data_IF_264150656514
#
_entry.id   IF_264150656514
#
_cell.length_a   1.000
_cell.length_b   1.000
_cell.length_c   1.000
_cell.angle_alpha   90.00
_cell.angle_beta   90.00
_cell.angle_gamma   90.00
#
_symmetry.space_group_name_H-M   'P 1'
#
loop_
_entity.id
_entity.type
_entity.pdbx_description
1 polymer ?
#
# COMPACT_ATOMS: atom_id res chain seq x y z
N UNK A 1 -28.02 16.34 -25.15
CA UNK A 1 -27.59 15.97 -23.45
C UNK A 1 -27.88 14.33 -23.09
N UNK A 2 -26.31 13.93 -22.77
CA UNK A 2 -26.04 12.53 -22.44
C UNK A 2 -26.34 12.45 -20.99
N UNK A 3 -27.01 11.66 -20.84
CA UNK A 3 -27.36 11.27 -19.29
C UNK A 3 -26.22 10.05 -19.10
N UNK A 4 -25.66 10.41 -17.55
CA UNK A 4 -24.40 9.97 -17.07
C UNK A 4 -25.28 8.98 -16.11
N UNK A 5 -25.46 7.05 -15.66
CA UNK A 5 -25.91 6.56 -14.76
C UNK A 5 -25.48 7.21 -13.30
N UNK A 6 -25.93 7.39 -12.61
CA UNK A 6 -24.85 7.41 -11.37
C UNK A 6 -25.50 6.60 -10.70
N UNK A 7 -25.10 5.30 -9.85
CA UNK A 7 -24.73 4.45 -9.15
C UNK A 7 -24.93 4.56 -7.62
N UNK A 8 -25.82 4.97 -7.21
CA UNK A 8 -25.70 5.43 -5.53
C UNK A 8 -25.87 3.57 -4.82
N UNK A 9 -24.87 3.10 -4.29
CA UNK A 9 -25.27 2.53 -3.53
C UNK A 9 -25.69 2.60 -1.66
N UNK A 10 -26.43 2.73 -1.35
CA UNK A 10 -26.81 2.70 -0.08
C UNK A 10 -26.56 1.08 0.99
N UNK A 11 -25.18 1.55 1.78
CA UNK A 11 -24.65 0.58 2.60
C UNK A 11 -25.74 0.57 3.46
N UNK A 12 -26.57 0.07 4.15
CA UNK A 12 -27.11 0.07 5.59
C UNK A 12 -26.48 -0.82 7.10
N UNK A 13 -26.54 -1.45 6.60
CA UNK A 13 -25.96 -2.57 7.74
C UNK A 13 -24.37 -3.20 7.49
N UNK A 14 -23.58 -2.92 8.29
CA UNK A 14 -21.90 -3.81 8.57
C UNK A 14 -21.84 -4.49 9.72
N UNK A 15 -22.73 -5.71 9.31
CA UNK A 15 -22.99 -6.27 11.05
C UNK A 15 -21.19 -7.11 11.61
N UNK A 16 -20.86 -6.93 12.65
CA UNK A 16 -19.13 -6.95 13.25
C UNK A 16 -18.40 -6.12 12.65
N UNK A 17 -18.24 -5.01 11.46
CA UNK A 17 -17.68 -4.21 11.22
C UNK A 17 -17.50 -3.02 12.80
N UNK A 18 -16.14 -2.98 12.78
CA UNK A 18 -16.08 -2.39 14.07
C UNK A 18 -15.99 -0.87 13.67
N UNK A 19 -16.23 0.10 14.77
CA UNK A 19 -16.43 1.06 14.80
C UNK A 19 -15.07 1.74 13.97
N UNK A 20 -14.66 2.62 13.16
CA UNK A 20 -13.64 3.40 12.67
C UNK A 20 -12.47 2.19 12.04
N UNK A 21 -13.26 1.50 11.67
CA UNK A 21 -12.43 0.25 10.52
C UNK A 21 -12.76 1.29 9.20
N UNK A 22 -11.37 0.51 8.26
CA UNK A 22 -11.47 0.71 6.92
C UNK A 22 -12.36 -0.49 6.30
N UNK A 23 -13.52 0.22 5.41
CA UNK A 23 -14.20 -1.45 4.90
C UNK A 23 -14.36 -1.65 3.23
N UNK A 24 -14.32 -3.14 3.17
CA UNK A 24 -14.76 -3.44 1.62
C UNK A 24 -16.21 -2.65 1.94
N UNK A 25 -16.14 -2.23 0.20
CA UNK A 25 -17.37 -1.94 -0.75
C UNK A 25 -17.59 -2.78 -2.06
N UNK A 26 -18.08 -3.54 -2.76
CA UNK A 26 -18.43 -4.09 -3.85
C UNK A 26 -16.66 -4.72 -4.24
N UNK A 27 -16.34 -5.09 -2.88
CA UNK A 27 -15.12 -5.50 -3.45
C UNK A 27 -14.02 -5.52 -3.45
N UNK A 28 -14.01 -3.65 -3.24
CA UNK A 28 -12.86 -3.05 -3.20
C UNK A 28 -12.45 -1.88 -2.14
N UNK A 29 -11.68 -1.75 -1.49
CA UNK A 29 -11.32 -0.58 -0.28
C UNK A 29 -9.72 -0.27 -0.17
N UNK A 30 -9.36 1.26 0.17
CA UNK A 30 -8.68 1.66 0.49
C UNK A 30 -8.06 2.16 1.85
N UNK A 31 -6.83 2.49 1.91
CA UNK A 31 -6.45 3.15 3.53
C UNK A 31 -5.17 3.85 3.02
N UNK A 32 -5.38 5.36 3.49
CA UNK A 32 -3.73 6.16 3.06
C UNK A 32 -2.94 5.71 3.99
N UNK A 33 -1.82 5.73 4.14
CA UNK A 33 -0.69 5.47 4.34
C UNK A 33 -0.60 5.85 5.59
N UNK A 34 -0.97 7.26 6.16
CA UNK A 34 -1.19 7.83 7.60
C UNK A 34 -2.14 7.07 8.52
N UNK A 35 -3.04 6.70 8.12
CA UNK A 35 -4.02 5.92 8.42
C UNK A 35 -3.76 4.31 9.55
N UNK A 36 -2.71 4.38 9.87
CA UNK A 36 -2.19 3.11 10.28
C UNK A 36 -2.42 2.80 11.87
N UNK A 37 -2.40 1.74 12.44
CA UNK A 37 -3.09 1.37 13.90
C UNK A 37 -1.75 1.59 14.79
N UNK A 38 -0.74 1.05 14.13
CA UNK A 38 0.23 0.80 14.40
C UNK A 38 1.46 1.13 14.00
N UNK A 39 2.52 2.10 15.11
CA UNK A 39 4.01 2.05 14.55
C UNK A 39 4.79 1.42 14.78
N UNK A 40 5.62 0.24 14.85
CA UNK A 40 6.64 -0.37 15.10
C UNK A 40 7.78 -0.03 15.28
N UNK A 41 8.47 0.61 16.15
CA UNK A 41 9.98 0.68 15.92
C UNK A 41 10.95 -0.14 15.90
N UNK A 42 11.83 -0.44 15.27
CA UNK A 42 12.89 -1.24 15.84
C UNK A 42 14.39 -0.69 16.28
N UNK A 43 15.11 -1.26 17.04
CA UNK A 43 16.60 -0.64 16.87
C UNK A 43 17.10 0.27 15.97
N UNK A 44 17.22 -0.45 14.70
CA UNK A 44 17.62 0.27 13.10
C UNK A 44 16.87 1.06 12.89
N UNK A 45 15.48 1.81 13.03
CA UNK A 45 14.43 3.25 12.92
C UNK A 45 13.54 2.86 12.91
N UNK A 46 12.91 3.73 12.28
CA UNK A 46 10.97 4.39 12.75
C UNK A 46 10.51 4.16 11.30
N UNK A 47 9.12 4.58 11.31
CA UNK A 47 8.73 5.35 10.22
C UNK A 47 7.93 6.69 10.21
N UNK A 48 8.15 7.66 9.54
CA UNK A 48 7.80 8.84 9.74
C UNK A 48 6.56 9.09 8.67
N UNK A 49 5.47 9.78 9.06
CA UNK A 49 4.77 10.45 8.04
C UNK A 49 5.04 12.32 7.88
N UNK A 50 4.84 12.16 6.35
CA UNK A 50 5.10 12.92 6.03
C UNK A 50 4.22 14.05 5.55
N UNK A 51 3.89 15.25 5.92
CA UNK A 51 2.11 15.39 6.03
C UNK A 51 2.16 16.15 4.40
N UNK A 52 1.46 16.14 3.84
CA UNK A 52 0.91 16.67 2.54
C UNK A 52 1.82 15.80 1.24
N UNK A 53 2.49 15.05 1.98
CA UNK A 53 3.72 14.29 0.04
C UNK A 53 2.81 13.74 -0.66
N UNK A 54 1.86 12.98 -0.20
CA UNK A 54 1.37 12.10 -0.86
C UNK A 54 0.27 12.48 -2.04
N UNK A 55 -0.50 12.17 -2.85
CA UNK A 55 -0.94 12.68 -4.19
C UNK A 55 -2.23 13.06 -3.46
N UNK A 56 -2.98 12.05 -2.20
CA UNK A 56 -4.10 12.18 -1.66
C UNK A 56 -4.13 12.76 -0.64
N UNK A 57 -3.32 12.25 0.55
CA UNK A 57 -2.73 12.82 1.73
C UNK A 57 -1.21 12.83 2.25
N UNK A 58 -1.25 12.03 3.41
CA UNK A 58 0.17 12.37 3.59
C UNK A 58 1.38 11.14 3.06
N UNK A 59 2.86 11.07 2.79
CA UNK A 59 2.86 9.78 2.44
C UNK A 59 3.72 9.14 3.57
N UNK A 60 4.30 8.10 3.72
CA UNK A 60 5.03 7.32 4.95
C UNK A 60 6.29 6.95 4.32
N UNK A 61 7.60 6.98 5.33
CA UNK A 61 8.95 6.58 4.94
C UNK A 61 9.78 6.15 6.23
N UNK A 62 10.21 5.42 6.27
CA UNK A 62 11.48 4.88 7.04
C UNK A 62 12.77 5.81 6.85
N UNK A 63 13.03 5.76 8.36
CA UNK A 63 14.63 6.23 8.74
C UNK A 63 15.77 5.71 9.29
N UNK A 64 16.61 6.19 9.54
CA UNK A 64 17.21 6.51 8.32
C UNK A 64 17.25 6.08 7.45
N UNK A 65 16.92 7.36 6.34
CA UNK A 65 17.18 6.99 4.64
C UNK A 65 18.40 6.62 4.60
N UNK A 66 19.05 6.28 5.08
CA UNK A 66 20.55 5.50 4.00
C UNK A 66 20.20 4.23 4.61
N UNK A 67 19.69 3.71 5.25
CA UNK A 67 19.83 2.05 5.74
C UNK A 67 18.85 1.38 5.26
N UNK A 68 19.44 0.06 4.53
CA UNK A 68 18.91 -1.15 4.49
C UNK A 68 18.40 -1.89 5.66
N UNK A 69 16.90 -2.12 5.71
CA UNK A 69 16.22 -2.57 7.00
C UNK A 69 16.39 -3.87 7.00
N UNK A 70 16.28 -4.83 6.17
CA UNK A 70 16.73 -6.59 5.73
C UNK A 70 17.59 -6.48 4.25
N UNK A 71 17.81 -7.92 4.10
CA UNK A 71 18.54 -7.94 3.11
C UNK A 71 17.53 -9.48 2.40
N UNK A 72 17.01 -9.91 3.15
CA UNK A 72 16.90 -11.38 3.04
C UNK A 72 15.46 -11.84 3.88
N UNK A 73 14.65 -12.51 3.66
CA UNK A 73 13.24 -12.50 3.96
C UNK A 73 13.13 -13.39 6.05
N UNK A 74 13.77 -13.70 5.82
CA UNK A 74 14.29 -14.27 7.72
C UNK A 74 14.10 -12.53 8.43
N UNK A 75 14.95 -12.15 7.89
CA UNK A 75 15.38 -10.71 8.49
C UNK A 75 13.83 -9.72 8.59
N UNK A 76 13.08 -10.05 7.93
CA UNK A 76 12.06 -8.81 7.87
C UNK A 76 11.55 -8.43 8.94
N UNK A 77 11.13 -9.58 9.54
CA UNK A 77 10.35 -9.85 11.36
C UNK A 77 11.08 -8.38 12.26
N UNK A 78 12.49 -8.23 11.46
CA UNK A 78 13.34 -7.35 12.37
C UNK A 78 13.39 -5.69 12.12
N UNK A 79 12.66 -5.47 11.27
CA UNK A 79 12.87 -4.22 10.71
C UNK A 79 11.26 -3.26 11.27
N UNK A 80 11.43 -1.90 11.17
CA UNK A 80 10.29 -1.31 11.29
C UNK A 80 8.96 -1.60 10.79
N UNK A 81 7.88 -1.79 11.14
CA UNK A 81 6.47 -2.48 10.78
C UNK A 81 5.54 -1.14 10.83
N UNK A 82 4.78 -1.14 9.84
CA UNK A 82 3.15 -0.61 10.06
C UNK A 82 2.63 -1.53 10.16
N UNK A 83 1.56 -1.54 10.80
CA UNK A 83 0.04 -2.31 10.74
C UNK A 83 -1.22 -1.49 10.01
N UNK A 84 -2.01 -1.86 9.79
CA UNK A 84 -3.03 -1.18 9.08
C UNK A 84 -4.37 -2.50 9.64
N UNK A 85 -5.84 -2.12 9.86
CA UNK A 85 -6.39 -2.94 9.95
C UNK A 85 -8.18 -2.49 9.12
N UNK A 86 -7.89 -3.75 8.30
CA UNK A 86 -9.16 -3.32 7.71
C UNK A 86 -10.02 -4.54 7.46
N UNK A 87 -11.35 -4.35 7.31
CA UNK A 87 -12.74 -5.19 7.00
C UNK A 87 -13.22 -5.67 5.74
N UNK A 88 -13.24 -6.98 6.15
CA UNK A 88 -13.51 -7.05 3.86
C UNK A 88 -14.96 -8.25 4.37
N UNK A 89 -15.79 -8.23 3.49
CA UNK A 89 -16.75 -8.77 3.55
C UNK A 89 -16.81 -9.93 3.39
N UNK A 90 -15.88 -10.27 2.08
CA UNK A 90 -16.05 -11.89 1.65
C UNK A 90 -14.69 -12.18 1.92
N UNK A 91 -14.22 -13.50 1.99
CA UNK A 91 -13.40 -14.15 1.83
C UNK A 91 -12.67 -14.59 0.40
N UNK A 92 -11.32 -14.42 -0.22
CA UNK A 92 -11.04 -14.78 -1.44
C UNK A 92 -9.45 -13.89 -1.55
N UNK A 93 -9.13 -13.89 -2.96
CA UNK A 93 -8.12 -13.61 -3.30
C UNK A 93 -8.09 -12.22 -3.96
N UNK A 94 -7.37 -11.57 -3.84
CA UNK A 94 -7.09 -9.68 -3.50
C UNK A 94 -5.90 -9.46 -4.44
N UNK A 95 -6.02 -8.33 -5.13
CA UNK A 95 -4.75 -7.62 -5.32
C UNK A 95 -4.52 -6.28 -4.54
N UNK A 96 -3.60 -6.28 -3.56
CA UNK A 96 -2.95 -5.68 -2.68
C UNK A 96 -2.40 -4.89 -3.57
N UNK A 97 -2.78 -3.19 -3.99
CA UNK A 97 -1.97 -1.97 -4.56
C UNK A 97 -1.57 -1.27 -3.99
N UNK A 98 -0.23 -1.34 -3.39
CA UNK A 98 0.48 -0.13 -2.72
C UNK A 98 1.02 0.72 -3.89
N UNK A 99 0.19 1.95 -3.53
CA UNK A 99 1.02 3.35 -4.44
C UNK A 99 2.27 4.23 -3.38
N UNK A 100 3.35 4.07 -4.42
CA UNK A 100 4.10 4.63 -3.45
C UNK A 100 4.69 5.79 -4.73
N UNK A 101 6.05 6.75 -3.78
CA UNK A 101 6.34 7.67 -4.66
C UNK A 101 7.38 7.42 -5.50
N UNK A 102 7.58 7.63 -6.65
CA UNK A 102 8.18 7.96 -7.47
C UNK A 102 10.05 7.22 -6.51
N UNK A 103 10.67 6.80 -7.34
CA UNK A 103 11.95 6.42 -6.54
C UNK A 103 12.78 5.75 -7.15
N UNK A 104 14.31 5.83 -6.94
CA UNK A 104 15.80 5.85 -7.76
C UNK A 104 16.16 4.70 -6.43
N UNK A 105 17.13 3.74 -6.80
CA UNK A 105 17.93 2.52 -6.22
C UNK A 105 19.19 3.72 -5.73
N UNK A 106 19.43 3.71 -4.37
CA UNK A 106 20.47 4.38 -3.75
C UNK A 106 21.95 4.05 -4.91
N UNK A 107 21.85 2.71 -4.88
CA UNK A 107 23.21 2.17 -5.62
C UNK A 107 22.36 2.19 -7.23
N UNK A 108 23.42 2.89 -8.01
CA UNK A 108 22.77 2.41 -9.63
C UNK A 108 23.03 1.08 -9.99
N UNK A 109 21.58 0.37 -10.66
CA UNK A 109 21.26 -0.95 -11.03
C UNK A 109 20.59 -1.55 -9.38
N UNK A 110 20.88 -1.41 -8.68
CA UNK A 110 19.98 -1.41 -7.33
C UNK A 110 18.51 -1.39 -7.47
N UNK A 111 18.30 -2.77 -6.41
CA UNK A 111 16.58 -2.40 -6.06
C UNK A 111 16.05 -1.75 -4.91
N UNK A 112 14.86 -1.52 -5.18
CA UNK A 112 13.94 -0.80 -4.15
C UNK A 112 12.80 -1.92 -3.95
N UNK A 113 12.58 -2.19 -2.28
CA UNK A 113 11.78 -3.28 -1.74
C UNK A 113 11.66 -2.55 -0.44
N UNK A 114 9.89 -3.86 -0.25
CA UNK A 114 9.61 -3.57 1.52
C UNK A 114 9.27 -4.82 1.58
N UNK A 115 8.99 -4.74 3.41
CA UNK A 115 8.42 -6.26 3.28
C UNK A 115 6.60 -6.56 3.26
N UNK A 116 5.89 -7.37 3.23
CA UNK A 116 4.21 -7.14 3.60
C UNK A 116 4.27 -8.62 3.67
N UNK A 117 2.94 -8.27 5.23
CA UNK A 117 2.97 -9.82 5.74
C UNK A 117 1.32 -9.39 5.84
N UNK A 118 0.22 -10.32 6.15
CA UNK A 118 -1.39 -10.96 6.06
C UNK A 118 -1.24 -11.50 7.29
N UNK A 119 -2.17 -10.93 7.97
CA UNK A 119 -2.84 -11.78 9.35
C UNK A 119 -1.69 -12.71 10.05
N UNK A 120 -0.75 -11.83 9.83
CA UNK A 120 0.81 -12.68 10.74
C UNK A 120 1.24 -13.87 9.95
N UNK A 121 0.80 -13.70 9.25
CA UNK A 121 1.67 -14.94 8.09
C UNK A 121 3.00 -14.22 7.51
N UNK A 122 4.29 -15.39 7.48
CA UNK A 122 5.32 -15.27 7.07
C UNK A 122 5.15 -13.71 5.81
N UNK A 123 6.34 -12.90 6.61
CA UNK A 123 6.22 -11.55 5.18
C UNK A 123 7.13 -11.98 4.39
N UNK A 124 6.76 -11.30 3.40
CA UNK A 124 7.69 -11.46 1.64
C UNK A 124 7.79 -10.13 1.85
N UNK A 125 9.47 -10.55 0.89
CA UNK A 125 10.22 -9.35 0.04
C UNK A 125 9.24 -9.12 -1.19
N UNK A 126 8.40 -7.79 -1.02
CA UNK A 126 8.06 -7.00 -2.43
C UNK A 126 9.01 -6.29 -3.35
N UNK A 127 9.58 -6.65 -4.35
CA UNK A 127 9.88 -5.38 -4.87
C UNK A 127 9.17 -4.55 -5.95
N UNK A 128 9.50 -2.86 -5.51
CA UNK A 128 9.41 -1.99 -5.51
C UNK A 128 10.06 -1.94 -7.30
N UNK A 129 11.21 -1.09 -7.39
CA UNK A 129 12.09 -1.41 -8.53
C UNK A 129 13.15 -2.56 -8.13
N UNK A 130 13.06 -3.21 -9.83
CA UNK A 130 13.98 -4.28 -9.52
C UNK A 130 15.21 -4.11 -10.11
N UNK A 131 16.29 -5.07 -9.57
CA UNK A 131 17.58 -4.45 -10.02
C UNK A 131 17.86 -4.14 -11.52
N UNK A 132 19.00 -3.67 -11.82
CA UNK A 132 19.02 -3.53 -13.20
C UNK A 132 18.33 -2.17 -13.60
N UNK A 133 17.90 -1.71 -12.49
CA UNK A 133 16.52 -0.71 -13.15
C UNK A 133 17.59 0.61 -13.71
N UNK A 134 17.35 1.53 -14.87
CA UNK A 134 17.98 2.40 -15.31
C UNK A 134 16.96 3.51 -15.37
N UNK A 135 17.23 5.13 -14.10
CA UNK A 135 16.25 5.92 -14.89
C UNK A 135 17.27 6.97 -15.52
N UNK A 136 16.66 7.29 -16.20
CA UNK A 136 16.51 8.47 -17.49
C UNK A 136 17.15 7.43 -18.61
N UNK A 137 17.24 6.28 -18.99
CA UNK A 137 17.40 5.96 -19.94
C UNK A 137 15.75 5.61 -21.12
N UNK A 138 16.11 5.96 -22.41
CA UNK A 138 14.98 5.87 -23.20
C UNK A 138 14.32 4.24 -23.24
N UNK A 139 15.02 3.69 -22.90
CA UNK A 139 14.90 2.21 -22.97
C UNK A 139 13.80 1.28 -21.86
N UNK A 140 13.87 2.57 -20.84
CA UNK A 140 13.74 2.41 -19.46
C UNK A 140 11.98 2.87 -19.65
N UNK A 141 11.11 1.73 -20.19
CA UNK A 141 9.41 2.61 -20.17
C UNK A 141 8.99 2.57 -18.65
N UNK A 142 9.16 1.78 -17.58
CA UNK A 142 8.67 1.91 -16.21
C UNK A 142 9.39 3.01 -15.39
N UNK A 143 10.24 3.74 -15.80
CA UNK A 143 10.66 4.95 -15.39
C UNK A 143 9.99 6.43 -15.88
N UNK A 144 10.01 5.74 -17.53
CA UNK A 144 9.12 6.94 -18.24
C UNK A 144 7.33 7.38 -17.27
N UNK A 145 6.86 6.13 -17.47
CA UNK A 145 5.97 5.84 -16.96
C UNK A 145 5.34 6.65 -15.40
N UNK A 146 6.56 6.29 -14.47
CA UNK A 146 6.39 6.90 -13.11
C UNK A 146 6.82 8.08 -13.15
N UNK A 147 7.67 8.66 -14.04
CA UNK A 147 8.14 10.28 -13.61
C UNK A 147 6.58 10.96 -14.48
N UNK A 148 5.89 10.37 -15.59
CA UNK A 148 4.46 10.91 -16.07
C UNK A 148 3.30 10.94 -15.26
N UNK A 149 3.57 9.83 -14.46
CA UNK A 149 2.42 9.53 -13.12
C UNK A 149 3.09 10.05 -12.27
N UNK A 150 3.70 9.87 -12.09
CA UNK A 150 4.37 10.96 -10.60
C UNK A 150 4.09 9.84 -9.58
N UNK A 151 3.79 8.71 -9.61
CA UNK A 151 3.41 7.43 -8.80
C UNK A 151 3.65 5.95 -9.33
N UNK A 152 4.63 5.33 -8.51
CA UNK A 152 5.17 3.74 -8.61
C UNK A 152 3.70 2.85 -8.11
N UNK A 153 3.22 1.93 -8.62
CA UNK A 153 2.37 1.06 -8.73
C UNK A 153 2.92 0.12 -8.36
N UNK A 154 2.62 -0.71 -7.20
CA UNK A 154 3.30 -2.44 -7.00
C UNK A 154 2.07 -2.92 -6.82
N UNK A 155 1.94 -3.95 -7.11
CA UNK A 155 0.56 -4.60 -6.99
C UNK A 155 1.19 -6.49 -6.54
N UNK A 156 0.50 -6.71 -5.64
CA UNK A 156 0.93 -8.32 -4.57
C UNK A 156 -0.45 -8.66 -4.50
N UNK A 157 -0.70 -10.13 -4.74
CA UNK A 157 -1.75 -10.88 -4.76
C UNK A 157 -1.69 -11.51 -3.25
N UNK A 158 -2.85 -11.47 -2.38
CA UNK A 158 -3.17 -11.24 -0.99
C UNK A 158 -4.46 -12.37 -0.84
N UNK A 159 -4.46 -13.40 0.21
CA UNK A 159 -5.59 -13.63 0.44
C UNK A 159 -6.41 -13.17 2.18
N UNK A 160 -7.42 -12.91 1.94
CA UNK A 160 -8.04 -11.95 2.82
C UNK A 160 -8.92 -12.77 3.57
N UNK A 161 -9.38 -12.61 4.54
CA UNK A 161 -10.78 -13.76 5.81
C UNK A 161 -11.76 -13.00 5.69
N UNK A 162 -12.66 -13.50 5.84
CA UNK A 162 -14.04 -12.70 5.79
C UNK A 162 -13.95 -11.52 7.41
N UNK A 163 -13.68 -10.65 7.94
CA UNK A 163 -13.77 -9.75 8.82
C UNK A 163 -12.72 -8.88 9.15
N UNK A 164 -12.03 -9.09 9.81
CA UNK A 164 -10.99 -8.14 10.46
C UNK A 164 -9.59 -8.59 9.56
N UNK A 165 -8.93 -7.94 8.75
CA UNK A 165 -7.91 -8.33 8.53
C UNK A 165 -6.06 -7.50 8.71
N UNK A 166 -5.25 -8.16 9.21
CA UNK A 166 -3.95 -7.07 9.41
C UNK A 166 -3.57 -7.27 8.70
N UNK A 167 -2.54 -6.24 8.08
CA UNK A 167 -1.96 -5.98 6.68
C UNK A 167 0.18 -5.56 7.87
N UNK A 168 0.76 -5.90 7.65
CA UNK A 168 1.91 -5.53 7.86
C UNK A 168 2.70 -5.47 7.21
N UNK A 169 3.22 -4.09 6.80
CA UNK A 169 4.04 -2.76 5.90
C UNK A 169 5.63 -2.89 6.78
N UNK A 170 6.48 -3.53 6.27
CA UNK A 170 8.16 -3.62 6.78
C UNK A 170 8.77 -2.38 6.11
N UNK A 171 9.92 -1.65 6.47
CA UNK A 171 10.63 -1.12 5.96
C UNK A 171 11.72 -1.88 5.24
N UNK A 172 11.93 -1.77 3.95
CA UNK A 172 13.00 -2.22 3.31
C UNK A 172 14.45 -1.21 2.96
N UNK A 173 14.56 -1.15 1.58
CA UNK A 173 15.18 -0.33 1.31
C UNK A 173 15.39 1.36 1.42
N UNK A 174 16.32 2.01 1.60
CA UNK A 174 16.26 3.29 0.94
C UNK A 174 15.46 3.69 -0.04
N UNK A 175 14.65 4.39 -0.16
CA UNK A 175 13.59 4.93 -1.76
C UNK A 175 12.34 4.45 -1.30
N UNK A 176 11.64 3.77 -0.64
CA UNK A 176 10.54 2.76 -0.42
C UNK A 176 9.67 4.18 0.46
N UNK A 177 8.60 4.57 -0.11
CA UNK A 177 7.45 5.63 0.30
C UNK A 177 6.08 5.28 0.10
N UNK A 178 5.09 4.80 1.22
CA UNK A 178 4.29 4.34 0.86
C UNK A 178 3.13 5.84 1.19
N UNK A 179 2.07 5.85 -0.05
CA UNK A 179 1.00 6.68 0.00
C UNK A 179 -0.68 6.59 0.00
N UNK A 180 -0.82 5.17 -0.11
CA UNK A 180 -1.84 4.37 0.18
C UNK A 180 -1.44 3.03 -0.33
N UNK A 181 -2.66 2.13 0.01
CA UNK A 181 -2.82 1.20 0.19
C UNK A 181 -4.24 1.25 -0.51
N UNK A 182 -4.80 -0.06 -1.71
CA UNK A 182 -5.90 -0.44 -2.34
C UNK A 182 -6.02 -1.62 -2.67
N UNK A 183 -7.40 -2.36 -2.07
CA UNK A 183 -7.23 -3.95 -2.20
C UNK A 183 -8.55 -3.94 -3.39
N UNK A 184 -8.43 -4.98 -3.93
CA UNK A 184 -9.23 -5.52 -5.04
C UNK A 184 -9.63 -6.94 -5.60
N UNK A 185 -11.13 -7.30 -4.80
CA UNK A 185 -11.23 -8.68 -4.98
C UNK A 185 -10.68 -8.94 -6.24
N UNK A 186 -10.70 -10.19 -6.87
CA UNK A 186 -10.24 -10.89 -7.92
C UNK A 186 -11.43 -11.04 -8.44
N UNK A 187 -11.67 -10.51 -9.88
CA UNK A 187 -12.57 -10.32 -10.96
C UNK A 187 -13.19 -8.54 -10.75
N UNK A 188 -13.00 -8.10 -9.77
CA UNK A 188 -13.48 -6.50 -10.11
C UNK A 188 -12.46 -6.03 -10.41
N UNK A 189 -13.00 -4.45 -11.04
CA UNK A 189 -11.80 -3.60 -12.06
C UNK A 189 -12.09 -2.53 -11.18
N UNK A 190 -11.02 -1.38 -10.38
CA UNK A 190 -10.67 -0.38 -10.06
C UNK A 190 -10.97 0.37 -11.57
N UNK A 191 -12.04 1.65 -11.15
CA UNK A 191 -12.52 2.55 -11.84
C UNK A 191 -10.79 3.33 -12.17
N UNK A 192 -11.06 3.81 -13.66
CA UNK A 192 -10.05 5.09 -13.86
C UNK A 192 -9.60 5.91 -13.15
N UNK A 193 -8.66 5.97 -12.59
CA UNK A 193 -8.11 7.66 -11.32
C UNK A 193 -7.13 7.52 -11.48
N UNK A 194 -5.86 8.72 -11.13
CA UNK A 194 -4.94 8.62 -11.37
C UNK A 194 -4.67 9.14 -9.56
N UNK A 195 -6.24 8.84 -9.13
CA UNK A 195 -5.84 9.65 -7.67
C UNK A 195 -5.89 7.53 -6.90
N UNK A 196 -6.29 6.99 -7.38
CA UNK A 196 -6.81 5.76 -6.64
C UNK A 196 -8.19 5.78 -6.15
N UNK A 197 -8.57 4.91 -5.45
CA UNK A 197 -9.83 4.65 -4.76
C UNK A 197 -9.82 5.67 -3.23
N UNK A 198 -10.81 6.42 -3.04
CA UNK A 198 -11.01 7.00 -2.04
C UNK A 198 -11.21 6.07 -0.69
N UNK A 199 -11.01 6.03 0.09
CA UNK A 199 -10.86 5.23 1.73
C UNK A 199 -12.44 5.54 2.31
N UNK A 200 -12.76 4.70 2.40
CA UNK A 200 -13.86 4.64 3.64
C UNK A 200 -13.65 4.02 4.84
N UNK A 201 -13.79 4.76 5.84
CA UNK A 201 -13.75 4.26 7.11
C UNK A 201 -15.22 4.46 7.94
N UNK A 202 -15.43 3.53 8.70
CA UNK A 202 -17.16 3.30 9.33
C UNK A 202 -17.21 4.25 10.44
N UNK A 203 -18.23 5.61 10.50
CA UNK A 203 -18.01 6.56 11.85
C UNK A 203 -19.23 6.21 12.54
N UNK A 204 -18.81 6.53 13.92
CA UNK A 204 -19.71 6.02 14.94
C UNK A 204 -20.90 7.40 14.54
N UNK A 205 -21.82 6.72 14.64
CA UNK A 205 -23.38 8.06 14.63
C UNK A 205 -24.10 7.56 15.52
#
# INVERSE_FOLDING_TARGET
GGRIPVKILLEKDLPGCPAEAFYETDGMLSVEAEHFICNEKADAGAFYVLPEYGKTLSGVKAYPQTKTFFEMAEQIRQAPKLTYQIYVREAGEYEMICYTAPANPVCQGGSVYFGCAVNGNAPQKIEMIPDGYRSGEPSCAEWAKMVVDQIRVVRVQVTLQSGENEIGIYAGTPGFLLEKLTFVRKGKHLPESGLGLPERRRTNR
#
